data_IF_738669193158
#
_entry.id   IF_738669193158
#
_cell.length_a   1.000
_cell.length_b   1.000
_cell.length_c   1.000
_cell.angle_alpha   90.00
_cell.angle_beta   90.00
_cell.angle_gamma   90.00
#
_symmetry.space_group_name_H-M   'P 1'
#
loop_
_entity.id
_entity.type
_entity.pdbx_description
1 polymer ?
#
# COMPACT_ATOMS: atom_id res chain seq x y z
N UNK A 1 -21.74 1.50 -12.04
CA UNK A 1 -20.48 1.67 -12.90
C UNK A 1 -19.23 0.71 -11.87
N UNK A 2 -18.51 -0.14 -12.22
CA UNK A 2 -17.61 -1.17 -11.40
C UNK A 2 -17.10 -0.26 -10.34
N UNK A 3 -17.01 -1.39 -9.49
CA UNK A 3 -15.73 -0.39 -8.50
C UNK A 3 -14.56 -0.43 -8.50
N UNK A 4 -13.93 0.82 -8.47
CA UNK A 4 -12.10 0.30 -9.11
C UNK A 4 -11.39 -0.01 -8.36
N UNK A 5 -12.12 -0.07 -6.85
CA UNK A 5 -11.27 -1.33 -6.16
C UNK A 5 -11.93 -2.42 -5.19
N UNK A 6 -11.42 -3.69 -5.57
CA UNK A 6 -11.78 -4.73 -4.94
C UNK A 6 -11.89 -4.85 -3.31
N UNK A 7 -13.12 -5.19 -2.90
CA UNK A 7 -12.94 -5.71 -1.95
C UNK A 7 -13.47 -7.25 -1.80
N UNK A 8 -13.03 -8.02 -1.05
CA UNK A 8 -13.64 -9.57 -0.65
C UNK A 8 -15.28 -9.69 -0.42
N UNK A 9 -15.86 -10.18 -1.18
CA UNK A 9 -17.17 -10.48 -0.62
C UNK A 9 -17.29 -11.05 0.95
N UNK A 10 -16.14 -11.83 0.99
CA UNK A 10 -15.88 -12.86 2.56
C UNK A 10 -15.10 -12.03 3.84
N UNK A 11 -14.71 -10.21 3.39
CA UNK A 11 -14.12 -9.44 3.96
C UNK A 11 -15.45 -9.41 5.16
N UNK A 12 -13.92 -9.40 6.73
CA UNK A 12 -14.74 -8.96 7.78
C UNK A 12 -14.20 -8.07 8.23
N UNK A 13 -14.74 -7.35 9.09
CA UNK A 13 -14.37 -6.16 9.38
C UNK A 13 -14.28 -6.05 11.18
N UNK A 14 -13.18 -6.85 11.74
CA UNK A 14 -12.98 -7.13 12.96
C UNK A 14 -12.04 -5.85 13.45
N UNK A 15 -11.87 -5.40 14.41
CA UNK A 15 -10.90 -4.53 15.26
C UNK A 15 -9.72 -5.00 15.47
N UNK A 16 -8.78 -4.90 14.83
CA UNK A 16 -6.88 -4.95 14.49
C UNK A 16 -6.51 -6.14 13.93
N UNK A 17 -7.40 -6.31 12.28
CA UNK A 17 -7.28 -7.39 11.29
C UNK A 17 -7.63 -6.22 10.23
N UNK A 18 -6.90 -6.53 9.46
CA UNK A 18 -6.92 -6.32 8.10
C UNK A 18 -7.97 -6.73 7.39
N UNK A 19 -8.75 -6.24 6.64
CA UNK A 19 -10.24 -6.85 5.43
C UNK A 19 -9.07 -7.25 4.04
N UNK A 20 -9.68 -8.11 3.87
CA UNK A 20 -8.80 -8.43 2.02
C UNK A 20 -9.53 -8.04 1.17
N UNK A 21 -8.72 -7.10 0.85
CA UNK A 21 -9.15 -6.13 -0.20
C UNK A 21 -9.04 -4.42 0.04
N UNK A 22 -9.20 -3.28 -0.74
CA UNK A 22 -8.99 -2.52 -0.53
C UNK A 22 -7.66 -1.72 -1.05
N UNK A 23 -7.42 -0.38 0.02
CA UNK A 23 -6.14 -0.12 -0.45
C UNK A 23 -5.22 -0.20 1.13
N UNK A 24 -4.76 -1.65 1.95
CA UNK A 24 -4.15 -1.28 2.84
C UNK A 24 -2.95 -0.28 2.98
N UNK A 25 -2.72 0.28 3.72
CA UNK A 25 -1.22 1.29 3.99
C UNK A 25 -0.02 0.22 4.18
N UNK A 26 1.31 -0.64 3.81
CA UNK A 26 1.86 -1.13 4.46
C UNK A 26 2.92 0.04 4.50
N UNK A 27 2.98 -0.18 6.28
CA UNK A 27 4.30 0.87 7.11
C UNK A 27 4.48 0.73 8.65
N UNK A 28 5.52 1.11 8.57
CA UNK A 28 7.10 1.25 8.29
C UNK A 28 7.82 -0.18 7.55
N UNK A 29 7.05 -0.62 7.26
CA UNK A 29 7.98 -1.99 6.43
C UNK A 29 7.47 -2.43 5.28
N UNK A 30 7.56 -3.19 4.76
CA UNK A 30 6.79 -4.04 3.50
C UNK A 30 7.53 -5.28 3.23
N UNK A 31 6.60 -6.31 3.75
CA UNK A 31 6.69 -7.52 3.74
C UNK A 31 6.76 -8.03 5.02
N UNK A 32 7.87 -9.34 5.66
CA UNK A 32 7.89 -9.48 6.60
C UNK A 32 8.98 -8.39 7.35
N UNK A 33 8.84 -8.39 8.38
CA UNK A 33 9.82 -7.69 8.99
C UNK A 33 11.88 -8.37 9.33
N UNK A 34 12.50 -7.83 8.87
CA UNK A 34 13.80 -8.17 8.41
C UNK A 34 14.49 -8.89 9.72
N UNK A 35 14.43 -8.82 10.42
CA UNK A 35 15.46 -9.24 12.66
C UNK A 35 14.22 -9.54 13.19
N UNK A 36 12.64 -9.17 13.09
CA UNK A 36 11.51 -10.00 14.22
C UNK A 36 10.60 -10.40 13.20
N UNK A 37 10.46 -11.75 13.07
CA UNK A 37 9.25 -12.63 12.53
C UNK A 37 8.43 -12.86 13.34
N UNK A 38 8.35 -11.77 14.71
CA UNK A 38 7.24 -12.07 15.22
C UNK A 38 6.03 -10.94 15.49
N UNK A 39 6.71 -10.20 14.05
CA UNK A 39 6.19 -8.46 14.15
C UNK A 39 5.22 -9.15 12.95
N UNK A 40 4.09 -7.86 13.13
CA UNK A 40 3.14 -7.79 11.73
C UNK A 40 3.93 -7.89 10.40
N UNK A 41 3.81 -9.11 9.41
CA UNK A 41 4.05 -8.37 8.16
C UNK A 41 3.36 -7.09 7.19
N UNK A 42 4.03 -6.34 7.01
CA UNK A 42 3.78 -4.86 6.34
C UNK A 42 3.16 -4.09 6.92
N UNK A 43 3.87 -3.74 8.15
CA UNK A 43 4.15 -3.24 9.08
C UNK A 43 2.95 -2.97 10.13
N UNK A 44 2.01 -1.98 11.13
CA UNK A 44 1.08 -1.79 12.03
C UNK A 44 0.22 -0.71 11.84
N UNK A 45 0.23 -0.08 10.72
CA UNK A 45 -1.08 0.91 10.58
C UNK A 45 -1.79 0.82 9.65
N UNK A 46 -1.61 -0.35 9.14
CA UNK A 46 -2.80 -1.09 8.32
C UNK A 46 -4.07 -1.74 9.49
N UNK A 47 -3.81 -1.61 10.56
CA UNK A 47 -4.71 -2.09 11.82
C UNK A 47 -5.12 -1.15 12.58
N UNK A 48 -4.33 -0.05 12.66
CA UNK A 48 -4.07 0.86 13.85
C UNK A 48 -5.81 1.79 13.01
N UNK A 49 -6.41 2.74 14.16
CA UNK A 49 -6.84 3.82 14.00
C UNK A 49 -6.66 4.82 13.88
N UNK A 50 -7.33 5.51 12.54
CA UNK A 50 -6.43 6.54 11.94
C UNK A 50 -7.77 7.82 12.68
N UNK A 51 -7.24 9.07 12.71
CA UNK A 51 -7.92 10.14 13.49
C UNK A 51 -8.09 10.98 11.99
N UNK A 52 -9.48 10.78 12.07
CA UNK A 52 -10.28 12.06 10.60
C UNK A 52 -9.73 13.62 11.04
N UNK A 53 -9.45 13.73 9.97
CA UNK A 53 -8.63 15.39 10.29
C UNK A 53 -9.36 16.29 9.43
N UNK A 54 -10.65 15.79 8.25
CA UNK A 54 -11.23 16.61 8.14
C UNK A 54 -11.97 16.17 6.57
N UNK A 55 -13.11 16.22 6.40
CA UNK A 55 -13.56 15.84 4.66
C UNK A 55 -14.55 17.99 4.36
N UNK A 56 -13.97 17.32 3.30
CA UNK A 56 -14.32 18.36 2.30
C UNK A 56 -15.41 18.15 0.48
N UNK A 57 -16.29 19.08 0.38
CA UNK A 57 -16.67 18.80 -0.96
C UNK A 57 -16.31 19.82 -1.86
N UNK A 58 -16.10 19.80 -2.64
CA UNK A 58 -15.79 21.42 -3.44
C UNK A 58 -15.52 20.62 -5.08
N UNK A 59 -15.89 21.45 -6.23
CA UNK A 59 -16.81 21.30 -7.34
C UNK A 59 -16.64 19.89 -7.97
N UNK A 60 -17.17 19.38 -7.04
CA UNK A 60 -17.89 17.74 -7.21
C UNK A 60 -16.94 16.79 -7.20
N UNK A 61 -15.74 17.09 -6.36
CA UNK A 61 -14.77 16.11 -5.70
C UNK A 61 -15.11 16.07 -4.30
N UNK A 62 -14.51 14.90 -3.62
CA UNK A 62 -14.99 14.85 -2.04
C UNK A 62 -13.80 14.46 -1.45
N UNK A 63 -12.27 15.13 -0.53
CA UNK A 63 -11.72 15.15 0.24
C UNK A 63 -11.74 14.35 1.27
N UNK A 64 -11.26 13.42 1.53
CA UNK A 64 -11.33 13.15 3.21
C UNK A 64 -9.43 13.28 3.50
N UNK A 65 -9.33 13.76 5.23
CA UNK A 65 -8.08 13.74 5.70
C UNK A 65 -8.13 12.72 6.78
N UNK A 66 -7.03 12.14 7.20
CA UNK A 66 -6.98 11.72 7.99
C UNK A 66 -4.95 11.75 8.75
N UNK A 67 -5.27 11.03 9.86
CA UNK A 67 -4.01 11.46 10.35
C UNK A 67 -3.53 10.18 11.60
N UNK A 68 -2.59 9.55 11.81
CA UNK A 68 -1.73 8.69 12.16
C UNK A 68 -0.27 9.28 12.67
N UNK A 69 -0.23 9.30 14.42
CA UNK A 69 1.50 9.07 14.77
C UNK A 69 1.71 8.45 15.75
N UNK A 70 2.78 7.75 15.61
CA UNK A 70 3.76 6.65 15.94
C UNK A 70 3.55 7.21 17.90
N UNK A 71 4.18 6.62 18.39
CA UNK A 71 4.26 6.88 19.97
C UNK A 71 4.32 5.88 20.82
N UNK A 72 4.38 5.97 22.25
CA UNK A 72 4.41 4.76 22.95
C UNK A 72 4.06 3.48 22.82
N UNK A 73 2.86 3.22 22.45
CA UNK A 73 2.12 1.81 21.70
C UNK A 73 3.06 1.33 20.99
N UNK A 74 3.61 1.97 19.62
CA UNK A 74 4.47 1.57 18.62
C UNK A 74 5.67 1.19 18.76
N UNK A 75 6.29 1.89 20.12
CA UNK A 75 7.82 2.14 20.30
C UNK A 75 8.64 0.48 20.29
N UNK A 76 7.80 -0.44 20.94
CA UNK A 76 8.26 -2.37 20.79
C UNK A 76 8.43 -2.79 19.39
N UNK A 77 7.97 -1.85 18.76
CA UNK A 77 7.90 -2.71 17.53
C UNK A 77 8.67 -1.52 16.48
N UNK A 78 8.45 -0.20 16.44
CA UNK A 78 9.23 0.76 15.86
C UNK A 78 9.73 1.82 16.51
N UNK A 79 10.85 2.09 17.07
CA UNK A 79 10.90 3.22 18.23
C UNK A 79 11.50 4.22 17.38
N UNK A 80 10.87 5.00 16.23
CA UNK A 80 11.16 6.29 16.25
C UNK A 80 9.32 6.84 16.25
N UNK A 81 9.95 8.37 16.23
CA UNK A 81 8.70 9.28 16.24
C UNK A 81 8.16 9.91 14.80
N UNK A 82 7.07 9.03 14.59
CA UNK A 82 6.40 9.88 13.33
C UNK A 82 5.44 10.58 12.74
N UNK A 83 5.00 11.40 12.17
CA UNK A 83 3.33 11.60 11.88
C UNK A 83 3.15 11.40 10.52
N UNK A 84 1.87 10.72 10.39
CA UNK A 84 1.73 10.19 8.42
C UNK A 84 0.29 11.00 8.56
N UNK A 85 -0.34 11.73 7.24
CA UNK A 85 -0.60 12.05 7.07
C UNK A 85 -1.53 11.50 5.59
N UNK A 86 -2.90 10.80 5.83
CA UNK A 86 -3.48 10.55 4.31
C UNK A 86 -4.43 11.35 3.84
N UNK A 87 -4.72 11.80 2.49
CA UNK A 87 -5.39 12.68 1.73
C UNK A 87 -5.87 11.74 0.85
N UNK A 88 -7.04 11.32 0.89
CA UNK A 88 -8.11 10.79 -0.18
C UNK A 88 -9.40 11.55 -1.28
N UNK A 89 -8.82 11.95 -2.12
CA UNK A 89 -9.37 12.33 -2.97
C UNK A 89 -10.22 11.86 -4.29
N UNK A 90 -11.83 12.07 -4.09
CA UNK A 90 -12.54 11.08 -4.68
C UNK A 90 -13.03 11.78 -5.65
N UNK A 91 -13.30 11.69 -7.14
CA UNK A 91 -13.56 12.53 -8.06
C UNK A 91 -14.12 11.46 -9.56
N UNK A 92 -13.91 11.77 -10.79
CA UNK A 92 -13.72 11.14 -11.84
C UNK A 92 -12.19 10.32 -11.62
N UNK A 93 -11.79 10.68 -10.87
CA UNK A 93 -10.64 9.59 -10.38
C UNK A 93 -10.27 10.15 -9.15
N UNK A 94 -9.74 8.49 -8.65
CA UNK A 94 -9.20 8.02 -7.26
C UNK A 94 -7.53 8.54 -7.18
N UNK A 95 -7.65 9.18 -5.89
CA UNK A 95 -6.02 10.18 -5.34
C UNK A 95 -5.54 9.80 -3.96
N UNK A 96 -4.84 9.24 -3.98
CA UNK A 96 -4.05 8.55 -2.59
C UNK A 96 -2.68 9.52 -2.53
N UNK A 97 -2.76 10.51 -1.24
CA UNK A 97 -1.90 10.62 -0.71
C UNK A 97 -1.03 10.56 0.51
N UNK A 98 -0.27 9.71 0.48
CA UNK A 98 0.71 9.28 1.96
C UNK A 98 2.07 10.09 2.40
N UNK A 99 1.72 11.06 3.36
CA UNK A 99 3.09 11.86 3.79
C UNK A 99 3.60 11.39 5.11
N UNK A 100 4.78 10.71 5.32
CA UNK A 100 5.09 10.73 6.17
C UNK A 100 6.22 11.86 6.87
N UNK A 101 6.27 12.61 7.99
CA UNK A 101 7.14 13.78 8.67
C UNK A 101 7.64 12.58 10.23
N UNK A 102 9.18 12.76 9.39
CA UNK A 102 9.65 12.23 10.73
C UNK A 102 10.04 13.33 12.07
N UNK A 103 9.67 13.21 13.25
CA UNK A 103 8.95 14.52 14.45
C UNK A 103 10.23 13.79 15.54
N UNK A 104 10.84 12.71 15.22
CA UNK A 104 11.84 12.79 15.77
C UNK A 104 13.83 13.17 15.83
N UNK A 105 14.40 12.96 16.82
CA UNK A 105 15.78 13.55 16.26
C UNK A 105 16.93 12.76 15.35
N UNK A 106 16.41 11.32 15.27
CA UNK A 106 17.34 10.47 14.36
C UNK A 106 16.72 10.20 13.51
N UNK A 107 16.99 10.07 12.06
CA UNK A 107 17.10 9.67 10.61
C UNK A 107 16.29 8.42 10.56
N UNK A 108 15.48 7.67 9.75
CA UNK A 108 15.22 6.16 10.06
C UNK A 108 15.18 5.81 8.43
N UNK A 109 15.11 4.47 8.42
CA UNK A 109 14.73 3.93 7.15
C UNK A 109 13.25 3.30 7.02
N UNK A 110 12.43 3.83 6.19
CA UNK A 110 11.37 4.09 5.82
C UNK A 110 10.51 2.77 4.13
N UNK A 111 10.16 2.15 4.51
CA UNK A 111 9.30 0.89 3.69
C UNK A 111 7.93 1.32 3.91
N UNK A 112 7.30 1.72 2.47
CA UNK A 112 5.97 2.35 2.69
C UNK A 112 5.27 1.55 1.14
N UNK A 113 4.31 1.21 1.02
CA UNK A 113 3.43 0.63 0.01
C UNK A 113 1.60 1.17 0.18
N UNK A 114 0.83 1.42 -1.01
CA UNK A 114 -0.33 1.51 -0.98
C UNK A 114 -0.27 0.57 -1.70
N UNK A 115 -0.48 -0.98 -1.05
CA UNK A 115 -1.20 -2.20 -1.81
C UNK A 115 -2.55 -2.55 -2.59
N UNK A 116 -2.84 -2.08 -3.13
CA UNK A 116 -4.21 -1.42 -4.28
C UNK A 116 -4.56 -3.34 -4.82
N UNK A 117 -6.08 -3.20 -4.38
CA UNK A 117 -6.21 -4.34 -4.93
C UNK A 117 -7.32 -3.62 -5.81
N UNK A 118 -7.05 -4.10 -7.17
CA UNK A 118 -8.10 -3.44 -8.30
C UNK A 118 -8.83 -4.69 -8.72
N UNK A 119 -10.36 -3.80 -8.56
CA UNK A 119 -11.19 -4.66 -9.19
C UNK A 119 -11.17 -4.73 -11.13
N UNK A 120 -10.83 -6.37 -10.99
CA UNK A 120 -11.18 -6.73 -12.63
C UNK A 120 -11.72 -7.66 -13.35
N UNK A 121 -12.49 -7.94 -14.35
CA UNK A 121 -13.47 -8.70 -14.84
C UNK A 121 -13.20 -10.07 -14.86
N UNK A 122 -12.19 -10.20 -15.65
CA UNK A 122 -11.42 -11.32 -15.29
C UNK A 122 -10.47 -11.03 -15.53
N UNK A 123 -9.53 -12.35 -14.92
CA UNK A 123 -7.89 -11.97 -14.60
C UNK A 123 -7.06 -12.42 -16.04
N UNK A 124 -7.79 -13.50 -16.36
CA UNK A 124 -7.33 -13.98 -17.74
C UNK A 124 -6.37 -12.70 -18.73
N UNK A 125 -7.55 -11.74 -18.70
CA UNK A 125 -7.52 -10.50 -19.73
C UNK A 125 -7.38 -9.19 -19.21
N UNK A 126 -6.57 -9.73 -17.97
CA UNK A 126 -6.13 -8.36 -17.15
C UNK A 126 -5.01 -8.37 -18.07
N UNK A 127 -4.39 -7.01 -17.93
CA UNK A 127 -2.61 -6.99 -18.37
C UNK A 127 -2.24 -5.85 -17.85
N UNK A 128 -0.77 -5.66 -17.03
CA UNK A 128 -0.23 -3.99 -17.02
C UNK A 128 0.78 -3.93 -17.71
N UNK A 129 0.70 -2.63 -18.32
CA UNK A 129 1.30 -1.98 -19.42
C UNK A 129 2.58 -1.13 -18.62
N UNK A 130 3.36 -0.73 -18.97
CA UNK A 130 3.84 0.64 -19.09
C UNK A 130 5.52 0.22 -17.99
N UNK A 131 5.42 -1.07 -17.70
CA UNK A 131 6.72 -1.38 -17.10
C UNK A 131 7.65 -2.39 -18.14
N UNK A 132 7.30 -2.30 -18.86
CA UNK A 132 7.88 -3.23 -20.31
C UNK A 132 9.58 -2.57 -20.23
N UNK A 133 10.62 -3.50 -20.14
CA UNK A 133 12.16 -3.16 -20.24
C UNK A 133 12.26 -2.59 -18.73
N UNK A 134 11.78 -2.65 -17.86
CA UNK A 134 12.16 -2.75 -16.48
C UNK A 134 12.95 -3.75 -16.00
N UNK A 135 13.59 -3.90 -14.68
CA UNK A 135 14.11 -4.82 -13.60
C UNK A 135 13.23 -4.78 -12.94
N UNK A 136 12.95 -6.27 -12.81
CA UNK A 136 11.95 -6.97 -11.25
C UNK A 136 13.00 -7.96 -10.48
N UNK A 137 12.39 -7.90 -9.91
CA UNK A 137 13.09 -9.42 -8.97
C UNK A 137 11.28 -10.23 -8.86
N UNK A 138 11.41 -11.25 -8.86
CA UNK A 138 10.70 -12.35 -9.37
C UNK A 138 10.85 -13.26 -7.28
N UNK A 139 9.63 -13.13 -7.03
CA UNK A 139 10.26 -13.81 -5.69
C UNK A 139 10.01 -15.52 -6.02
N UNK A 140 8.47 -15.97 -6.87
CA UNK A 140 8.22 -16.98 -7.51
C UNK A 140 9.53 -17.98 -7.59
N UNK A 141 10.77 -16.94 -8.63
CA UNK A 141 11.12 -17.73 -9.35
C UNK A 141 12.76 -17.62 -7.92
N UNK A 142 12.71 -17.77 -6.71
CA UNK A 142 13.99 -17.72 -6.11
C UNK A 142 14.52 -16.36 -5.66
N UNK A 143 13.75 -14.95 -6.16
CA UNK A 143 14.50 -13.37 -6.13
C UNK A 143 15.55 -13.69 -6.97
N UNK A 144 15.23 -14.07 -7.90
CA UNK A 144 15.86 -13.83 -9.70
C UNK A 144 15.85 -12.33 -9.94
N UNK A 145 17.04 -12.03 -10.36
CA UNK A 145 16.88 -10.33 -11.44
C UNK A 145 16.29 -10.70 -12.43
N UNK A 146 15.54 -10.13 -13.14
CA UNK A 146 14.97 -10.48 -14.12
C UNK A 146 14.63 -9.06 -14.80
N UNK A 147 14.53 -8.89 -16.63
CA UNK A 147 13.69 -7.66 -17.57
C UNK A 147 12.64 -8.03 -17.90
N UNK A 148 11.38 -7.30 -17.68
CA UNK A 148 10.13 -7.38 -18.27
C UNK A 148 10.38 -7.53 -19.84
N UNK A 149 9.48 -8.69 -20.54
CA UNK A 149 9.56 -8.06 -21.85
C UNK A 149 7.49 -8.32 -21.99
N UNK A 150 7.77 -7.10 -22.68
CA UNK A 150 6.02 -6.64 -22.76
C UNK A 150 5.39 -6.57 -21.97
N UNK A 151 4.13 -6.40 -22.23
CA UNK A 151 3.08 -6.40 -21.10
C UNK A 151 2.96 -8.05 -20.25
N UNK A 152 2.39 -7.45 -18.37
CA UNK A 152 2.55 -8.47 -17.67
C UNK A 152 1.06 -8.97 -17.76
N UNK A 153 0.56 -10.35 -18.35
CA UNK A 153 -0.54 -10.53 -18.14
C UNK A 153 -0.16 -11.87 -17.08
N UNK A 154 -1.81 -12.42 -16.19
CA UNK A 154 -1.78 -13.65 -15.58
C UNK A 154 -1.85 -14.57 -15.78
N UNK A 155 -0.98 -15.63 -16.56
CA UNK A 155 -1.96 -16.89 -16.63
C UNK A 155 -0.98 -17.98 -15.79
N UNK A 156 -0.84 -17.56 -14.71
CA UNK A 156 -0.43 -18.08 -13.61
C UNK A 156 -0.13 -17.07 -12.47
N UNK A 157 0.33 -17.87 -11.38
CA UNK A 157 0.46 -16.74 -10.14
C UNK A 157 1.64 -15.82 -10.59
N UNK A 158 2.04 -14.74 -10.40
CA UNK A 158 2.74 -13.37 -10.34
C UNK A 158 3.03 -12.42 -9.17
N UNK A 159 4.70 -12.84 -8.42
CA UNK A 159 4.76 -12.32 -7.35
C UNK A 159 5.93 -11.26 -7.77
N UNK A 160 6.26 -9.62 -8.50
CA UNK A 160 7.20 -9.57 -9.09
C UNK A 160 7.60 -7.64 -8.12
N UNK A 161 8.79 -7.83 -7.93
CA UNK A 161 8.91 -6.39 -7.64
C UNK A 161 9.52 -5.61 -8.21
N UNK A 162 9.21 -4.54 -9.33
CA UNK A 162 9.39 -3.18 -10.32
C UNK A 162 10.51 -2.54 -9.67
N UNK A 163 11.85 -2.82 -9.69
CA UNK A 163 12.81 -1.75 -9.70
C UNK A 163 13.05 -0.34 -10.52
N UNK A 164 12.74 0.32 -9.97
CA UNK A 164 13.30 1.82 -11.00
C UNK A 164 11.50 2.16 -11.90
N UNK A 165 10.64 1.82 -11.23
CA UNK A 165 9.28 2.42 -12.05
C UNK A 165 9.21 3.60 -12.52
N UNK A 166 8.89 4.00 -13.59
CA UNK A 166 8.70 5.54 -15.07
C UNK A 166 8.11 5.92 -13.25
N UNK A 167 8.52 7.52 -13.43
CA UNK A 167 7.36 8.55 -12.82
C UNK A 167 7.11 8.86 -13.91
N UNK A 168 5.07 8.58 -13.74
CA UNK A 168 4.11 9.12 -14.60
C UNK A 168 4.53 10.57 -14.45
#
# INVERSE_FOLDING_TARGET
QAPVIWLSPAARFVEGKAPRGGIPICWPWFGAHTSDATLPAHGFVRTASWRVRGASVENGSVTLRFAYSTGEATRGMWPHDADLALEIVISHRLRLRLATLNTGASPFVLGQALHTYFHVGDIASAHVVGLEGQSYIDTLAGHARLRQDGPIAFAEEVDRVYLGAPQG
#
